data_IF_732056801596
#
_entry.id   IF_732056801596
#
_cell.length_a   1.000
_cell.length_b   1.000
_cell.length_c   1.000
_cell.angle_alpha   90.00
_cell.angle_beta   90.00
_cell.angle_gamma   90.00
#
_symmetry.space_group_name_H-M   'P 1'
#
loop_
_entity.id
_entity.type
_entity.pdbx_description
1 polymer ?
#
# COMPACT_ATOMS: atom_id res chain seq x y z
N UNK A 1 -6.32 -8.16 0.42
CA UNK A 1 -5.33 -8.58 -0.18
C UNK A 1 -5.03 -6.97 -0.32
N UNK A 2 -3.74 -6.65 -0.82
CA UNK A 2 -3.25 -5.05 -0.93
C UNK A 2 -2.26 -5.06 -1.68
N UNK A 3 -1.81 -3.60 -2.55
CA UNK A 3 -1.21 -3.52 -3.52
C UNK A 3 -0.21 -2.30 -2.59
N UNK A 4 1.13 -2.16 -3.91
CA UNK A 4 1.51 -0.84 -2.73
C UNK A 4 3.26 -1.25 -3.34
N UNK A 5 4.05 -0.24 -2.77
CA UNK A 5 5.62 0.10 -3.28
C UNK A 5 6.28 -0.39 -1.65
N UNK A 6 7.90 -0.84 -2.11
CA UNK A 6 8.42 -1.38 -1.29
C UNK A 6 9.70 -0.65 -1.69
N UNK A 7 10.86 -0.74 -0.48
CA UNK A 7 12.21 -0.52 -0.96
C UNK A 7 12.95 -2.11 -1.26
N UNK A 8 13.94 -1.75 -1.57
CA UNK A 8 14.75 -3.43 -1.61
C UNK A 8 15.20 -3.94 -0.31
N UNK A 9 14.83 -4.86 -0.04
CA UNK A 9 14.98 -6.27 1.12
C UNK A 9 14.15 -5.74 2.16
N UNK A 10 12.40 -5.03 2.13
CA UNK A 10 11.87 -5.22 2.83
C UNK A 10 11.60 -6.61 2.74
N UNK A 11 10.74 -6.96 3.97
CA UNK A 11 10.25 -8.00 4.76
C UNK A 11 9.10 -8.80 3.87
N UNK A 12 9.31 -9.43 2.59
CA UNK A 12 8.33 -10.11 1.66
C UNK A 12 7.39 -10.78 2.55
N UNK A 13 7.01 -11.31 3.64
CA UNK A 13 6.81 -11.97 4.26
C UNK A 13 5.46 -11.36 5.16
N UNK A 14 5.08 -9.61 4.97
CA UNK A 14 4.45 -8.81 5.75
C UNK A 14 3.75 -8.00 4.39
N UNK A 15 2.35 -7.61 5.33
CA UNK A 15 1.30 -6.83 4.03
C UNK A 15 1.99 -5.98 3.67
N UNK A 16 1.71 -5.39 2.36
CA UNK A 16 2.53 -4.19 1.84
C UNK A 16 1.90 -3.15 2.66
N UNK A 17 3.06 -2.03 3.26
CA UNK A 17 2.74 -1.11 3.77
C UNK A 17 3.04 -1.21 5.63
N UNK A 18 3.24 -2.28 6.05
CA UNK A 18 3.32 -2.85 7.15
C UNK A 18 4.86 -2.13 7.88
N UNK A 19 5.75 -2.67 7.35
CA UNK A 19 7.42 -2.42 7.82
C UNK A 19 7.96 -0.76 6.88
N UNK A 20 8.85 -0.73 7.44
CA UNK A 20 9.75 0.18 7.17
C UNK A 20 10.17 0.21 5.72
N UNK A 21 9.48 1.51 5.05
CA UNK A 21 10.20 1.87 3.62
C UNK A 21 9.30 0.64 2.65
N UNK A 22 7.77 0.60 3.46
CA UNK A 22 7.22 -0.38 2.66
C UNK A 22 5.41 0.90 2.67
N UNK A 23 4.81 0.99 1.95
CA UNK A 23 3.41 1.85 1.72
C UNK A 23 2.89 0.98 1.05
N UNK A 24 1.33 0.65 1.54
CA UNK A 24 0.33 0.04 0.81
C UNK A 24 -1.39 0.16 0.98
N UNK A 25 -1.80 -0.01 0.19
CA UNK A 25 -3.40 0.32 0.19
C UNK A 25 -4.23 -1.50 0.55
N UNK A 26 -4.50 -1.77 1.29
CA UNK A 26 -5.34 -2.91 1.87
C UNK A 26 -6.83 -2.78 1.28
N UNK A 27 -7.42 -3.64 0.41
CA UNK A 27 -8.19 -3.64 -0.15
C UNK A 27 -9.82 -4.34 0.58
N UNK A 28 -8.97 -5.13 1.95
CA UNK A 28 -10.47 -5.57 2.65
C UNK A 28 -10.51 -4.64 3.82
N UNK A 29 -10.28 -3.49 3.98
CA UNK A 29 -10.41 -2.17 5.10
C UNK A 29 -10.15 -0.60 3.95
N UNK A 30 -9.97 -0.75 3.07
CA UNK A 30 -9.95 0.55 2.45
C UNK A 30 -8.99 1.57 3.24
N UNK A 31 -8.02 0.57 3.70
CA UNK A 31 -7.01 1.63 4.39
C UNK A 31 -5.42 1.63 4.20
N UNK A 32 -5.16 3.13 3.57
CA UNK A 32 -3.50 3.09 3.73
C UNK A 32 -2.58 2.83 4.90
N UNK A 33 -1.46 2.15 4.46
CA UNK A 33 -0.46 1.96 5.32
C UNK A 33 0.84 2.64 5.00
N UNK A 34 1.15 3.04 5.65
CA UNK A 34 2.62 3.71 5.77
C UNK A 34 3.71 3.60 6.58
N UNK A 35 4.72 2.26 6.44
CA UNK A 35 5.47 1.86 7.33
C UNK A 35 5.01 1.66 8.87
N UNK A 36 3.54 1.35 9.01
CA UNK A 36 2.78 0.67 10.09
C UNK A 36 2.12 -0.12 10.13
N UNK A 37 1.98 -1.14 10.80
CA UNK A 37 0.77 -2.15 10.96
C UNK A 37 -0.70 -1.42 11.17
N UNK A 38 -0.58 -0.36 11.63
CA UNK A 38 -1.81 0.38 11.77
C UNK A 38 -2.21 1.35 10.86
N UNK A 39 -3.06 1.10 9.87
CA UNK A 39 -3.62 1.58 8.81
C UNK A 39 -4.85 2.94 9.17
N UNK A 40 -5.10 3.89 8.06
CA UNK A 40 -5.66 4.97 7.83
C UNK A 40 -6.52 5.12 6.93
N UNK A 41 -7.95 5.32 7.89
CA UNK A 41 -8.75 5.53 6.36
C UNK A 41 -8.44 6.16 4.89
N UNK A 42 -8.56 5.67 4.34
CA UNK A 42 -8.16 5.86 2.71
C UNK A 42 -9.01 6.41 1.47
N UNK A 43 -9.51 4.60 1.31
CA UNK A 43 -10.74 4.45 -0.19
C UNK A 43 -11.73 3.63 -0.13
N UNK A 44 -12.57 3.01 -1.17
CA UNK A 44 -12.92 2.08 -0.82
C UNK A 44 -12.42 0.83 -0.29
N UNK A 45 -12.94 -0.51 -0.11
CA UNK A 45 -12.73 -1.69 0.05
C UNK A 45 -12.80 -2.49 -1.50
N UNK A 46 -11.97 -3.64 -1.96
CA UNK A 46 -11.62 -3.76 -3.51
C UNK A 46 -12.98 -5.17 -3.60
N UNK A 47 -13.34 -4.97 -5.39
CA UNK A 47 -14.67 -5.82 -5.01
C UNK A 47 -14.31 -6.61 -6.45
N UNK A 48 -15.03 -7.65 -6.86
CA UNK A 48 -14.79 -8.26 -7.76
C UNK A 48 -14.93 -7.57 -9.56
N UNK A 49 -13.92 -7.91 -9.72
CA UNK A 49 -13.92 -6.94 -11.24
C UNK A 49 -12.89 -5.60 -11.08
N UNK A 50 -12.78 -5.09 -9.86
CA UNK A 50 -11.43 -3.85 -9.84
C UNK A 50 -10.21 -4.34 -10.34
N UNK A 51 -9.77 -3.00 -10.92
CA UNK A 51 -8.47 -3.01 -11.77
C UNK A 51 -7.79 -1.78 -10.60
N UNK A 52 -7.06 -1.98 -9.95
CA UNK A 52 -5.91 -1.94 -9.35
C UNK A 52 -5.17 -0.99 -9.61
N UNK A 53 -4.41 0.39 -9.54
CA UNK A 53 -3.42 0.77 -9.66
C UNK A 53 -2.15 1.29 -8.53
N UNK A 54 -0.99 1.41 -8.93
CA UNK A 54 -0.06 2.03 -8.17
C UNK A 54 0.93 2.52 -8.58
N UNK A 55 1.06 4.00 -8.11
CA UNK A 55 2.00 4.72 -9.09
C UNK A 55 3.10 5.48 -8.31
N UNK A 56 3.89 5.43 -8.64
CA UNK A 56 5.21 6.38 -7.94
C UNK A 56 5.90 7.48 -9.08
N UNK A 57 5.73 8.69 -8.41
CA UNK A 57 6.21 9.98 -8.95
C UNK A 57 7.98 10.38 -8.22
N UNK A 58 8.81 10.17 -8.93
CA UNK A 58 9.83 10.32 -8.31
C UNK A 58 10.44 11.68 -8.31
N UNK A 59 9.93 12.38 -9.23
CA UNK A 59 10.29 14.06 -9.20
C UNK A 59 9.72 14.67 -7.65
N UNK A 60 8.30 14.35 -7.25
CA UNK A 60 7.79 15.22 -6.19
C UNK A 60 8.01 13.66 -4.96
N UNK A 61 8.18 12.99 -5.34
CA UNK A 61 9.07 12.31 -4.01
C UNK A 61 7.20 11.49 -3.55
N UNK A 62 6.19 10.93 -4.28
CA UNK A 62 4.82 10.80 -3.73
C UNK A 62 4.56 9.79 -4.66
N UNK A 63 3.74 8.90 -3.72
CA UNK A 63 2.79 7.62 -4.24
C UNK A 63 1.74 7.74 -4.37
N UNK A 64 0.72 7.31 -5.56
CA UNK A 64 -0.94 7.18 -5.64
C UNK A 64 -1.02 5.97 -5.65
#
# INVERSE_FOLDING_TARGET
>A
MGIGLSAQGVNMNRLPGWDKHSYGYHGDDGHSFCSSGTGQPYGPTFTTGDVIGCCVNLINNTCF
#
